data_IF_647349138911
#
_entry.id   IF_647349138911
#
_cell.length_a   1.000
_cell.length_b   1.000
_cell.length_c   1.000
_cell.angle_alpha   90.00
_cell.angle_beta   90.00
_cell.angle_gamma   90.00
#
_symmetry.space_group_name_H-M   'P 1'
#
loop_
_entity.id
_entity.type
_entity.pdbx_description
1 polymer ?
#
# COMPACT_ATOMS: atom_id res chain seq x y z
N UNK A 1 19.89 -3.92 -30.22
CA UNK A 1 19.68 -3.13 -30.30
C UNK A 1 19.51 -3.04 -29.19
N UNK A 2 20.08 -2.39 -27.80
CA UNK A 2 20.13 -2.44 -26.59
C UNK A 2 19.45 -1.22 -25.89
N UNK A 3 17.85 -0.92 -25.73
CA UNK A 3 17.31 0.08 -24.96
C UNK A 3 17.91 0.63 -23.48
N UNK A 4 18.21 2.02 -23.56
CA UNK A 4 18.63 2.48 -22.51
C UNK A 4 17.98 2.94 -21.64
N UNK A 5 18.34 2.33 -20.12
CA UNK A 5 17.56 2.37 -19.14
C UNK A 5 16.22 3.22 -18.99
N UNK A 6 16.61 4.74 -19.64
CA UNK A 6 15.45 5.64 -19.45
C UNK A 6 14.28 5.26 -19.76
N UNK A 7 14.43 4.61 -21.07
CA UNK A 7 13.47 4.21 -22.06
C UNK A 7 12.54 2.43 -21.70
N UNK A 8 13.25 2.25 -21.09
CA UNK A 8 12.52 1.34 -19.79
C UNK A 8 11.82 1.41 -19.28
N UNK A 9 12.25 2.74 -18.00
CA UNK A 9 11.13 3.30 -17.03
C UNK A 9 9.83 3.83 -17.88
N UNK A 10 10.38 4.56 -19.19
CA UNK A 10 8.97 5.25 -19.69
C UNK A 10 8.31 4.41 -20.26
N UNK A 11 8.55 3.08 -20.70
CA UNK A 11 7.62 1.86 -21.32
C UNK A 11 6.86 1.04 -20.32
N UNK A 12 7.84 1.23 -19.36
CA UNK A 12 7.02 0.22 -17.76
C UNK A 12 5.87 1.50 -17.50
N UNK A 13 6.21 2.88 -16.85
CA UNK A 13 5.09 3.82 -16.72
C UNK A 13 3.86 3.59 -17.89
N UNK A 14 4.16 3.36 -19.72
CA UNK A 14 3.27 3.73 -20.33
C UNK A 14 2.65 2.02 -20.41
N UNK A 15 2.91 1.23 -20.33
CA UNK A 15 2.17 0.12 -19.71
C UNK A 15 1.33 0.03 -18.54
N UNK A 16 2.01 0.47 -17.77
CA UNK A 16 1.17 0.81 -16.33
C UNK A 16 -0.10 1.77 -16.60
N UNK A 17 0.21 3.16 -17.44
CA UNK A 17 -1.04 3.66 -17.62
C UNK A 17 -1.89 3.21 -18.52
N UNK A 18 -1.77 2.30 -19.80
CA UNK A 18 -2.42 1.86 -20.38
C UNK A 18 -3.01 0.71 -19.36
N UNK A 19 -2.65 -0.44 -18.85
CA UNK A 19 -3.30 -1.12 -17.52
C UNK A 19 -4.49 -0.13 -16.74
N UNK A 20 -4.37 0.47 -16.37
CA UNK A 20 -4.66 1.60 -15.85
C UNK A 20 -6.07 2.29 -16.37
N UNK A 21 -6.03 2.48 -17.95
CA UNK A 21 -6.65 3.03 -18.74
C UNK A 21 -7.50 1.64 -19.07
N UNK A 22 -7.39 0.58 -19.86
CA UNK A 22 -7.82 -0.37 -19.74
C UNK A 22 -8.64 -1.16 -18.63
N UNK A 23 -8.44 -0.90 -17.00
CA UNK A 23 -9.10 -1.07 -16.13
C UNK A 23 -10.42 -0.21 -16.33
N UNK A 24 -10.12 0.96 -15.65
CA UNK A 24 -11.18 2.08 -15.68
C UNK A 24 -12.26 1.68 -16.91
N UNK A 25 -11.79 1.18 -18.09
CA UNK A 25 -13.31 0.69 -18.72
C UNK A 25 -14.31 -0.25 -17.97
N UNK A 26 -13.57 -1.11 -17.56
CA UNK A 26 -14.13 -2.36 -16.68
C UNK A 26 -15.02 -1.74 -15.28
N UNK A 27 -14.71 -0.56 -14.65
CA UNK A 27 -14.34 -0.17 -13.89
C UNK A 27 -15.98 0.51 -13.36
N UNK A 28 -17.08 0.22 -14.93
CA UNK A 28 -18.37 1.24 -14.28
C UNK A 28 -19.35 0.71 -14.08
N UNK A 29 -19.21 -0.65 -13.51
CA UNK A 29 -20.48 -1.62 -12.57
C UNK A 29 -19.80 -2.30 -11.47
N UNK A 30 -19.04 -2.38 -10.93
CA UNK A 30 -18.17 -2.74 -10.18
C UNK A 30 -18.71 -2.34 -8.50
N UNK A 31 -18.95 -3.08 -7.57
CA UNK A 31 -19.59 -2.42 -6.34
C UNK A 31 -18.44 -1.64 -5.54
N UNK A 32 -18.71 -0.50 -4.96
CA UNK A 32 -17.45 0.30 -4.39
C UNK A 32 -17.57 -0.45 -2.87
N UNK A 33 -16.25 -0.67 -2.48
CA UNK A 33 -16.59 -1.07 -0.76
C UNK A 33 -15.32 0.41 -0.15
N UNK A 34 -15.76 0.70 0.86
CA UNK A 34 -14.53 1.00 1.82
C UNK A 34 -14.30 0.31 3.18
N UNK A 35 -13.26 0.55 3.40
CA UNK A 35 -12.24 -0.41 4.63
C UNK A 35 -12.10 0.67 5.15
N UNK A 36 -11.81 0.35 6.75
CA UNK A 36 -10.95 0.94 7.57
C UNK A 36 -9.74 0.23 7.86
N UNK A 37 -9.31 0.50 8.30
CA UNK A 37 -7.79 -0.53 8.51
C UNK A 37 -7.12 0.06 9.96
N UNK A 38 -6.03 -0.58 10.77
CA UNK A 38 -5.12 -0.56 11.35
C UNK A 38 -3.69 -1.54 11.51
N UNK A 39 -2.53 -1.00 11.03
CA UNK A 39 -1.72 -1.13 10.94
C UNK A 39 -0.64 -1.56 12.32
N UNK A 40 -0.27 -2.67 12.63
CA UNK A 40 0.88 -2.80 13.95
C UNK A 40 1.58 -3.32 13.42
N UNK A 41 3.15 -3.17 12.86
CA UNK A 41 4.04 -3.28 12.17
C UNK A 41 5.83 -3.15 13.34
N UNK A 42 6.92 -3.67 12.86
CA UNK A 42 8.12 -3.28 12.87
C UNK A 42 8.72 -2.79 11.93
N UNK A 43 9.75 -1.51 11.99
CA UNK A 43 11.19 -1.30 10.72
C UNK A 43 11.89 -2.99 10.65
N UNK A 44 12.64 -3.56 9.51
CA UNK A 44 13.38 -4.52 9.60
C UNK A 44 14.93 -4.00 9.79
N UNK A 45 14.92 -2.69 9.55
CA UNK A 45 16.24 -1.78 10.00
C UNK A 45 16.37 -1.73 11.46
N UNK A 46 17.81 -2.12 11.65
CA UNK A 46 18.20 -1.88 13.00
C UNK A 46 18.84 -0.10 13.25
N UNK A 47 18.11 0.24 14.40
CA UNK A 47 17.45 -0.20 15.15
C UNK A 47 16.00 -0.47 14.76
N UNK A 48 15.28 -1.58 14.89
CA UNK A 48 13.79 -1.77 15.16
C UNK A 48 13.34 -0.57 15.47
N UNK A 49 12.04 0.23 14.95
CA UNK A 49 10.91 0.71 15.84
C UNK A 49 9.73 0.10 14.46
N UNK A 50 9.05 0.23 16.24
CA UNK A 50 7.81 -0.39 15.91
C UNK A 50 6.96 0.67 15.04
N UNK A 51 5.69 -0.02 14.42
CA UNK A 51 5.26 1.24 13.61
C UNK A 51 3.72 0.78 14.13
N UNK A 52 2.92 1.97 14.23
CA UNK A 52 1.41 1.57 14.23
C UNK A 52 0.67 2.77 13.14
N UNK A 53 -0.17 2.67 12.52
CA UNK A 53 -1.12 2.75 11.43
C UNK A 53 -2.29 2.70 11.68
N UNK A 54 -3.04 3.52 11.27
CA UNK A 54 -4.25 3.72 10.69
C UNK A 54 -4.83 4.00 9.06
N UNK A 55 -5.44 3.57 8.09
CA UNK A 55 -5.57 2.99 7.10
C UNK A 55 -6.93 3.18 6.46
N UNK A 56 -7.26 4.03 5.20
CA UNK A 56 -8.72 4.00 4.24
C UNK A 56 -8.37 3.08 3.59
N UNK A 57 -9.02 2.55 3.17
CA UNK A 57 -9.12 1.51 1.75
C UNK A 57 -10.46 1.88 0.80
N UNK A 58 -10.17 2.35 -0.04
CA UNK A 58 -11.28 2.78 -1.59
C UNK A 58 -11.20 1.10 -2.08
N UNK A 59 -12.00 -0.03 -2.38
CA UNK A 59 -11.83 -1.04 -3.60
C UNK A 59 -13.09 -0.98 -4.52
N UNK A 60 -12.43 -1.26 -5.69
CA UNK A 60 -13.40 -1.19 -6.73
C UNK A 60 -13.04 -2.12 -7.56
N UNK A 61 -14.36 -3.25 -7.54
CA UNK A 61 -14.40 -4.27 -8.23
C UNK A 61 -14.33 -4.33 -9.66
N UNK A 62 -13.26 -4.74 -10.40
CA UNK A 62 -12.90 -4.72 -11.94
C UNK A 62 -13.51 -5.93 -12.26
N UNK A 63 -13.95 -7.43 -11.33
CA UNK A 63 -14.44 -9.16 -11.74
C UNK A 63 -13.39 -9.51 -11.81
N UNK A 64 -13.63 -10.68 -12.40
CA UNK A 64 -12.77 -11.84 -12.43
C UNK A 64 -11.63 -12.32 -11.13
N UNK A 65 -12.40 -11.68 -9.82
CA UNK A 65 -11.38 -11.65 -8.49
C UNK A 65 -10.27 -10.60 -8.63
N UNK A 66 -9.75 -9.81 -9.43
CA UNK A 66 -9.40 -8.66 -9.31
C UNK A 66 -10.00 -7.47 -9.03
N UNK A 67 -9.40 -6.46 -7.97
CA UNK A 67 -9.97 -5.31 -7.77
C UNK A 67 -8.80 -4.41 -7.54
N UNK A 68 -9.16 -3.30 -7.81
CA UNK A 68 -8.26 -1.60 -7.68
C UNK A 68 -8.57 -1.18 -5.98
N UNK A 69 -7.60 -0.78 -5.54
CA UNK A 69 -7.53 -0.53 -4.66
C UNK A 69 -6.82 1.14 -4.54
N UNK A 70 -7.65 1.63 -3.63
CA UNK A 70 -6.77 3.35 -3.20
C UNK A 70 -6.44 3.53 -1.45
N UNK A 71 -5.48 3.25 -1.32
CA UNK A 71 -5.49 3.37 0.11
C UNK A 71 -4.26 4.50 0.67
N UNK A 72 -5.59 5.44 1.41
CA UNK A 72 -4.98 6.45 2.29
C UNK A 72 -5.00 6.73 4.11
N UNK A 73 -3.74 7.12 4.66
CA UNK A 73 -4.28 6.82 5.90
C UNK A 73 -3.07 7.26 7.08
N UNK A 74 -2.30 7.16 7.86
CA UNK A 74 -1.66 7.74 8.78
C UNK A 74 -0.35 6.67 9.37
N UNK A 75 0.63 6.94 9.63
CA UNK A 75 1.61 5.95 10.23
C UNK A 75 2.20 6.85 10.50
N UNK A 76 2.62 6.17 11.67
CA UNK A 76 3.24 6.52 13.12
C UNK A 76 4.72 5.84 13.70
N UNK A 77 6.00 6.19 13.22
CA UNK A 77 6.81 5.18 13.74
C UNK A 77 7.46 5.55 14.52
N UNK A 78 7.55 4.95 15.85
CA UNK A 78 7.99 5.51 17.04
C UNK A 78 9.11 5.43 17.42
N UNK A 79 9.61 6.21 18.41
CA UNK A 79 11.30 6.55 18.78
C UNK A 79 11.92 5.12 19.12
N UNK A 80 12.70 4.86 17.72
CA UNK A 80 13.93 3.62 18.43
C UNK A 80 15.00 3.70 19.54
N UNK A 81 15.10 5.08 19.49
CA UNK A 81 16.98 5.17 20.70
C UNK A 81 16.64 6.88 20.75
N UNK A 82 17.44 7.44 21.52
CA UNK A 82 17.22 8.67 22.17
C UNK A 82 18.29 9.70 20.57
N UNK A 83 18.38 9.16 19.95
CA UNK A 83 19.00 9.82 18.67
C UNK A 83 18.14 9.51 17.46
N UNK A 84 17.29 8.75 17.44
CA UNK A 84 16.49 8.30 16.44
C UNK A 84 14.48 8.62 16.78
N UNK A 85 14.32 10.13 16.73
CA UNK A 85 13.20 10.36 16.90
C UNK A 85 12.40 9.86 16.30
N UNK A 86 10.94 9.52 16.30
CA UNK A 86 9.69 8.74 15.60
C UNK A 86 9.24 10.09 14.87
N UNK A 87 8.66 10.13 13.60
CA UNK A 87 8.12 10.26 12.41
C UNK A 87 7.15 9.69 12.15
N UNK A 88 5.99 10.74 11.70
CA UNK A 88 4.86 10.34 10.91
C UNK A 88 5.23 10.06 9.38
N UNK A 89 4.16 9.25 8.39
CA UNK A 89 4.23 9.24 7.36
C UNK A 89 2.61 9.13 6.90
N UNK A 90 1.99 10.17 5.90
CA UNK A 90 1.20 10.10 5.24
C UNK A 90 1.15 9.50 4.21
N UNK A 91 0.44 7.80 3.89
CA UNK A 91 0.83 7.27 2.43
C UNK A 91 -0.06 7.58 1.43
N UNK A 92 -0.31 8.18 0.57
CA UNK A 92 -1.06 7.82 -0.41
C UNK A 92 -0.60 7.01 -1.69
N UNK A 93 -1.52 5.45 -1.80
CA UNK A 93 -0.78 4.51 -2.46
C UNK A 93 -2.28 4.23 -3.28
N UNK A 94 -1.88 3.63 -4.50
CA UNK A 94 -2.85 3.32 -5.50
C UNK A 94 -2.39 1.81 -6.11
N UNK A 95 -3.40 0.66 -5.73
CA UNK A 95 -2.98 -0.73 -6.29
C UNK A 95 -3.87 -1.75 -6.67
N UNK A 96 -3.53 -2.85 -6.56
CA UNK A 96 -4.49 -4.27 -7.42
C UNK A 96 -4.53 -5.37 -6.16
N UNK A 97 -5.66 -5.79 -5.95
CA UNK A 97 -6.11 -6.69 -5.10
C UNK A 97 -6.36 -8.08 -5.93
N UNK A 98 -6.10 -9.21 -6.08
CA UNK A 98 -6.49 -10.45 -6.59
C UNK A 98 -6.85 -11.68 -5.40
N UNK A 99 -7.94 -12.16 -5.91
CA UNK A 99 -8.14 -13.59 -5.01
C UNK A 99 -7.53 -14.77 -5.68
N UNK A 100 -6.78 -15.49 -5.85
CA UNK A 100 -6.25 -16.61 -6.42
C UNK A 100 -6.82 -17.64 -5.76
N UNK A 101 -7.43 -17.58 -4.30
CA UNK A 101 -8.42 -18.58 -4.00
C UNK A 101 -9.04 -18.46 -2.96
N UNK A 102 -10.38 -19.20 -2.75
CA UNK A 102 -11.38 -18.41 -1.80
C UNK A 102 -10.32 -18.13 -0.13
N UNK A 103 -11.26 -17.03 -0.33
CA UNK A 103 -10.94 -15.80 1.32
C UNK A 103 -9.03 -15.90 1.47
N UNK A 104 -8.25 -16.15 0.62
CA UNK A 104 -7.19 -15.72 0.13
C UNK A 104 -6.52 -14.69 -0.70
N UNK A 105 -6.16 -13.80 -0.82
CA UNK A 105 -5.49 -12.16 -1.39
C UNK A 105 -4.44 -12.10 -1.30
N UNK A 106 -3.63 -11.61 -2.75
CA UNK A 106 -2.23 -11.08 -2.53
C UNK A 106 -2.76 -9.35 -3.64
N UNK A 107 -2.31 -8.39 -2.79
CA UNK A 107 -2.42 -7.36 -3.26
C UNK A 107 -1.17 -6.52 -3.46
N UNK A 108 -1.08 -5.65 -4.50
CA UNK A 108 0.35 -4.92 -4.92
C UNK A 108 -0.16 -3.89 -4.73
N UNK A 109 0.76 -2.68 -4.22
CA UNK A 109 0.16 -1.17 -3.75
C UNK A 109 1.71 -0.31 -4.44
N UNK A 110 1.28 0.93 -4.69
CA UNK A 110 2.26 1.57 -5.12
C UNK A 110 1.96 3.12 -5.04
N UNK A 111 2.63 3.79 -4.75
CA UNK A 111 2.45 5.80 -4.37
C UNK A 111 3.59 6.46 -4.18
N UNK A 112 2.66 7.55 -3.25
CA UNK A 112 3.75 8.28 -2.62
C UNK A 112 3.94 8.65 -0.97
N UNK A 113 4.51 8.65 -0.23
CA UNK A 113 4.59 8.32 1.42
C UNK A 113 4.82 10.34 1.69
N UNK A 114 4.07 10.98 1.98
CA UNK A 114 4.30 12.39 2.69
C UNK A 114 5.15 12.42 4.14
N UNK A 115 6.22 13.00 4.66
CA UNK A 115 6.68 12.89 5.77
C UNK A 115 5.85 14.07 6.77
N UNK A 116 5.60 13.77 7.67
CA UNK A 116 4.60 14.80 8.45
C UNK A 116 5.82 15.94 9.51
N UNK A 117 7.14 15.77 9.60
CA UNK A 117 8.17 16.44 9.41
C UNK A 117 8.48 17.18 9.09
N UNK A 118 9.34 19.20 9.42
CA UNK A 118 9.57 19.62 8.53
C UNK A 118 10.90 19.25 7.87
N UNK A 119 10.61 19.61 6.27
CA UNK A 119 11.92 18.75 5.40
C UNK A 119 11.54 17.81 5.31
N UNK A 120 10.72 16.83 5.69
CA UNK A 120 10.18 15.69 4.96
C UNK A 120 9.40 15.91 3.89
N UNK A 121 10.50 15.28 2.91
CA UNK A 121 10.13 14.98 1.18
C UNK A 121 9.25 14.23 1.35
N UNK A 122 8.47 14.17 -0.30
CA UNK A 122 7.74 13.17 -0.82
C UNK A 122 8.61 11.74 -0.70
N UNK A 123 8.36 10.63 0.01
CA UNK A 123 8.94 9.41 -0.80
C UNK A 123 8.28 8.89 -1.89
N UNK A 124 8.54 7.54 -2.79
CA UNK A 124 8.21 6.91 -3.59
C UNK A 124 7.82 5.84 -2.28
N UNK A 125 6.64 4.88 -2.32
CA UNK A 125 6.27 3.78 -1.65
C UNK A 125 5.86 2.65 -2.45
N UNK A 126 6.33 1.27 -2.43
CA UNK A 126 5.70 0.13 -2.78
C UNK A 126 5.28 -0.80 -1.19
N UNK A 127 4.42 -1.22 -1.71
CA UNK A 127 3.78 -2.11 -0.53
C UNK A 127 3.14 -3.51 -0.88
N UNK A 128 3.79 -4.12 -1.20
CA UNK A 128 3.08 -5.63 -1.68
C UNK A 128 2.65 -6.20 -0.33
N UNK A 129 1.60 -7.23 0.06
CA UNK A 129 0.56 -7.60 0.79
C UNK A 129 -0.15 -9.18 0.13
N UNK A 130 0.17 -9.95 1.28
CA UNK A 130 -0.85 -11.04 1.51
C UNK A 130 -1.84 -11.40 2.48
N UNK A 131 -3.04 -11.42 2.54
CA UNK A 131 -4.10 -11.63 3.31
C UNK A 131 -5.12 -12.52 3.25
N UNK A 132 -6.03 -12.95 4.11
CA UNK A 132 -6.70 -13.36 4.12
C UNK A 132 -7.94 -12.79 4.82
N UNK A 133 -9.02 -12.87 3.54
CA UNK A 133 -10.79 -12.32 4.12
C UNK A 133 -11.74 -12.94 4.40
N UNK A 134 -12.65 -13.01 5.91
CA UNK A 134 -13.58 -13.62 6.27
C UNK A 134 -14.57 -12.95 5.68
N UNK A 135 -15.39 -13.72 5.80
CA UNK A 135 -16.80 -13.37 4.95
C UNK A 135 -17.73 -12.40 5.91
N UNK A 136 -17.56 -12.06 7.09
CA UNK A 136 -18.02 -10.84 7.82
C UNK A 136 -17.19 -9.29 7.31
N UNK A 137 -16.96 -9.07 6.11
CA UNK A 137 -16.16 -7.87 5.98
C UNK A 137 -15.20 -7.55 6.69
N UNK A 138 -14.17 -8.64 7.65
CA UNK A 138 -12.60 -8.53 8.32
C UNK A 138 -11.84 -9.06 7.17
N UNK A 139 -11.07 -8.53 7.29
CA UNK A 139 -9.38 -8.96 6.49
C UNK A 139 -8.37 -8.87 7.34
N UNK A 140 -7.14 -9.82 7.53
CA UNK A 140 -6.36 -9.66 7.80
C UNK A 140 -4.95 -9.54 6.44
N UNK A 141 -4.08 -8.83 6.78
CA UNK A 141 -3.24 -9.07 5.76
C UNK A 141 -1.61 -8.89 6.68
N UNK A 142 -0.59 -9.83 6.11
CA UNK A 142 0.95 -8.66 6.00
C UNK A 142 1.52 -7.85 5.20
N UNK A 143 1.79 -7.15 5.37
CA UNK A 143 2.03 -6.21 4.45
C UNK A 143 3.55 -5.80 4.46
N UNK A 144 4.00 -5.86 3.75
CA UNK A 144 5.71 -5.50 3.59
C UNK A 144 5.82 -3.96 3.04
N UNK A 145 6.02 -2.92 3.42
CA UNK A 145 6.03 -1.59 2.66
C UNK A 145 7.72 -0.94 3.05
N UNK A 146 7.93 -0.24 1.93
CA UNK A 146 9.19 0.01 1.58
C UNK A 146 8.95 1.36 0.95
N UNK A 147 9.98 2.54 1.89
CA UNK A 147 9.64 3.79 0.98
C UNK A 147 11.43 4.10 0.67
N UNK A 148 11.36 4.62 -0.67
CA UNK A 148 12.94 4.73 -1.27
C UNK A 148 13.62 5.79 -0.56
N UNK A 149 13.31 7.15 -0.09
CA UNK A 149 13.61 8.53 0.14
C UNK A 149 13.95 8.38 1.83
N UNK A 150 13.42 7.28 2.53
CA UNK A 150 14.42 7.40 3.81
C UNK A 150 15.50 6.70 3.85
N UNK A 151 16.57 6.37 3.01
CA UNK A 151 17.24 5.61 3.08
C UNK A 151 17.50 4.07 3.90
N UNK A 152 16.32 3.55 3.78
CA UNK A 152 15.75 2.05 3.66
C UNK A 152 15.46 2.33 5.49
N UNK A 153 15.19 3.17 6.52
CA UNK A 153 14.72 3.21 7.74
C UNK A 153 13.14 3.34 7.61
N UNK A 154 12.76 3.42 6.64
CA UNK A 154 11.16 3.48 6.50
C UNK A 154 10.74 1.84 6.02
N UNK A 155 11.51 1.03 6.36
CA UNK A 155 11.09 -0.39 5.71
C UNK A 155 10.58 -1.02 6.67
N UNK A 156 9.13 -1.40 6.35
CA UNK A 156 8.37 -1.90 7.32
C UNK A 156 7.70 -3.30 7.32
N UNK A 157 7.52 -4.04 8.16
CA UNK A 157 6.63 -5.43 8.03
C UNK A 157 5.54 -5.20 8.86
N UNK A 158 4.10 -5.06 8.50
CA UNK A 158 3.49 -4.64 9.43
C UNK A 158 2.28 -5.63 9.06
N UNK A 159 1.57 -6.01 10.34
CA UNK A 159 -0.10 -6.61 10.75
C UNK A 159 -1.37 -5.73 10.57
N UNK A 160 -1.52 -5.90 8.91
CA UNK A 160 -3.05 -5.10 8.88
C UNK A 160 -4.20 -5.49 9.08
N UNK A 161 -5.02 -5.14 10.14
CA UNK A 161 -6.15 -5.45 10.44
C UNK A 161 -6.98 -4.56 9.77
N UNK A 162 -8.57 -5.02 8.70
CA UNK A 162 -9.30 -4.30 8.05
C UNK A 162 -10.66 -4.45 8.20
N UNK A 163 -11.44 -3.98 8.44
CA UNK A 163 -12.41 -4.00 8.29
C UNK A 163 -13.95 -3.33 7.47
N UNK A 164 -14.17 -3.76 6.44
CA UNK A 164 -14.57 -3.69 5.17
C UNK A 164 -16.18 -3.28 5.15
N UNK A 165 -17.26 -2.22 5.02
CA UNK A 165 -18.28 -2.01 4.82
C UNK A 165 -18.60 -1.57 2.84
N UNK A 166 -19.61 -2.37 3.01
CA UNK A 166 -20.32 -2.10 1.51
C UNK A 166 -21.79 -0.61 1.90
N UNK A 167 -21.25 0.33 0.96
CA UNK A 167 -21.68 1.19 0.83
C UNK A 167 -23.38 0.89 -0.05
#
# INVERSE_FOLDING_TARGET
MMMKKKQWMQLAVMILICVITAMSAKAQNGPLRMGVAVDAGSTLKNPARTTLGADFRLQQSFGGGVSGILTTGYYQFFKANKYNEGFGIVPLKVGLKYFPVKNVYVAGEVGAGFGTKKGAGTSFVYSPSFGLAFGDGFDVSLKYENFTDYNGYAQQLALRFAYGFKL
#
